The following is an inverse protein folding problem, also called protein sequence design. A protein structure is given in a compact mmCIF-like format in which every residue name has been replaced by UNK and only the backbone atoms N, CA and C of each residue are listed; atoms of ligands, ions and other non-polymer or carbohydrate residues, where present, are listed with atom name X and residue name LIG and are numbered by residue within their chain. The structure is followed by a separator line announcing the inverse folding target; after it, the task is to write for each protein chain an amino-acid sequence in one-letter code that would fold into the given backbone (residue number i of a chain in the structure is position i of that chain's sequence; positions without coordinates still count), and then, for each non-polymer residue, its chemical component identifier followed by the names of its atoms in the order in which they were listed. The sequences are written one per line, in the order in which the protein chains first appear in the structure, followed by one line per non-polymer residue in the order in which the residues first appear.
data_IF_976017678373
#
_entry.id   IF_976017678373
#
_cell.length_a   1.000
_cell.length_b   1.000
_cell.length_c   1.000
_cell.angle_alpha   90.00
_cell.angle_beta   90.00
_cell.angle_gamma   90.00
#
_symmetry.space_group_name_H-M   'P 1'
#
loop_
_entity.id
_entity.type
_entity.pdbx_description
1 polymer ?
#
# COMPACT_ATOMS: atom_id res chain seq x y z
N UNK A 1 12.56 -30.81 -19.49
CA UNK A 1 11.31 -30.99 -19.92
C UNK A 1 11.04 -29.32 -20.35
N UNK A 2 11.34 -28.85 -21.58
CA UNK A 2 10.82 -27.58 -22.35
C UNK A 2 9.67 -26.76 -21.73
N UNK A 3 10.07 -25.65 -21.26
CA UNK A 3 8.56 -25.07 -20.95
C UNK A 3 8.30 -24.29 -22.26
N UNK A 4 7.31 -23.94 -22.50
CA UNK A 4 6.67 -23.49 -24.30
C UNK A 4 7.00 -21.99 -24.05
N UNK A 5 8.03 -21.51 -24.94
CA UNK A 5 8.24 -20.46 -25.31
C UNK A 5 6.87 -19.68 -26.51
N UNK A 6 6.73 -18.09 -26.11
CA UNK A 6 5.68 -17.48 -26.26
C UNK A 6 4.73 -16.75 -25.41
N UNK A 7 4.04 -16.33 -25.85
CA UNK A 7 2.89 -15.14 -25.22
C UNK A 7 2.37 -15.95 -23.95
N UNK A 8 2.68 -15.27 -22.62
CA UNK A 8 1.88 -15.93 -21.44
C UNK A 8 1.62 -14.86 -20.74
N UNK A 9 0.09 -15.29 -19.83
CA UNK A 9 -0.65 -14.35 -18.74
C UNK A 9 -0.39 -14.95 -17.60
N UNK A 10 -0.59 -14.27 -16.89
CA UNK A 10 -0.04 -14.65 -15.20
C UNK A 10 -1.08 -13.47 -14.35
N UNK A 11 -1.96 -14.41 -13.45
CA UNK A 11 -2.95 -13.93 -12.43
C UNK A 11 -2.18 -14.13 -11.01
N UNK A 12 -2.05 -12.96 -10.42
CA UNK A 12 -1.28 -13.33 -9.18
C UNK A 12 -2.27 -12.35 -8.08
N UNK A 13 -2.52 -13.78 -6.98
CA UNK A 13 -3.10 -12.85 -5.96
C UNK A 13 -1.79 -12.77 -4.51
N UNK A 14 -2.00 -11.34 -4.35
CA UNK A 14 -0.95 -10.61 -3.12
C UNK A 14 -1.81 -10.64 -2.07
N UNK A 15 -1.00 -11.13 -0.57
CA UNK A 15 -1.33 -10.32 0.63
C UNK A 15 -0.02 -9.84 1.29
N UNK A 16 -0.01 -8.81 1.56
CA UNK A 16 1.01 -8.15 2.28
C UNK A 16 1.13 -7.19 3.86
N UNK A 17 1.62 -6.64 4.60
CA UNK A 17 1.66 -6.20 5.80
C UNK A 17 2.73 -5.49 6.01
N UNK A 18 2.08 -4.24 6.26
CA UNK A 18 3.01 -3.35 6.66
C UNK A 18 2.86 -3.04 8.17
N UNK A 19 3.56 -1.78 9.01
CA UNK A 19 3.32 -1.48 10.71
C UNK A 19 2.28 -1.66 10.68
N UNK A 20 1.51 -0.83 9.68
CA UNK A 20 0.23 -0.11 10.29
C UNK A 20 -1.28 -0.85 9.31
N UNK A 21 -0.91 -1.67 8.16
CA UNK A 21 -1.76 -1.75 6.73
C UNK A 21 -1.42 -3.49 6.31
N UNK A 22 -3.09 -3.63 6.19
CA UNK A 22 -2.67 -5.67 5.49
C UNK A 22 -3.24 -5.26 4.12
N UNK A 23 -2.67 -5.54 3.10
CA UNK A 23 -2.97 -5.49 1.81
C UNK A 23 -3.41 -6.66 1.29
N UNK A 24 -4.56 -6.37 0.47
CA UNK A 24 -4.87 -7.65 -0.25
C UNK A 24 -5.16 -7.08 -1.84
N UNK A 25 -4.44 -8.04 -2.76
CA UNK A 25 -4.43 -7.61 -4.19
C UNK A 25 -4.41 -8.82 -5.48
N UNK A 26 -4.76 -8.38 -6.04
CA UNK A 26 -4.85 -8.97 -7.38
C UNK A 26 -4.25 -8.17 -8.65
N UNK A 27 -3.48 -9.08 -8.95
CA UNK A 27 -2.53 -8.70 -10.22
C UNK A 27 -2.86 -9.33 -11.76
N UNK A 28 -2.61 -8.85 -12.64
CA UNK A 28 -2.43 -9.57 -13.86
C UNK A 28 -1.42 -8.69 -14.68
N UNK A 29 -0.16 -10.30 -15.49
CA UNK A 29 0.81 -9.52 -15.78
C UNK A 29 0.57 -10.22 -17.67
N UNK A 30 0.78 -9.33 -18.65
CA UNK A 30 1.15 -10.44 -19.70
C UNK A 30 2.28 -9.88 -20.14
N UNK A 31 2.47 -11.29 -21.28
CA UNK A 31 4.53 -11.15 -21.68
C UNK A 31 4.81 -11.97 -22.13
N UNK A 32 6.19 -12.13 -22.78
CA UNK A 32 6.85 -13.14 -23.19
C UNK A 32 7.78 -13.75 -22.67
N UNK A 33 7.65 -15.24 -22.85
CA UNK A 33 8.77 -16.13 -22.02
C UNK A 33 9.41 -16.67 -23.18
N UNK A 34 11.18 -15.85 -23.43
CA UNK A 34 12.03 -15.82 -24.02
C UNK A 34 12.05 -17.28 -23.81
N UNK A 35 12.32 -17.87 -23.32
CA UNK A 35 13.42 -19.08 -22.68
C UNK A 35 12.84 -19.52 -21.43
N UNK A 36 13.19 -21.39 -20.46
CA UNK A 36 13.13 -21.35 -19.47
C UNK A 36 13.31 -20.92 -18.69
N UNK A 37 14.48 -19.70 -18.74
CA UNK A 37 14.38 -18.79 -17.54
C UNK A 37 13.89 -17.73 -17.19
N UNK A 38 13.86 -16.64 -18.03
CA UNK A 38 13.00 -15.53 -18.56
C UNK A 38 12.17 -15.01 -19.22
N UNK A 39 11.27 -14.69 -18.26
CA UNK A 39 9.94 -14.24 -19.06
C UNK A 39 9.69 -12.75 -18.59
N UNK A 40 9.21 -11.81 -19.47
CA UNK A 40 9.29 -10.16 -19.18
C UNK A 40 7.48 -9.65 -20.07
N UNK A 41 6.91 -9.25 -19.26
CA UNK A 41 5.32 -8.47 -18.99
C UNK A 41 5.17 -7.10 -18.58
N UNK A 42 4.00 -6.67 -19.54
CA UNK A 42 3.87 -5.64 -18.73
C UNK A 42 2.64 -5.80 -17.87
N UNK A 43 2.15 -5.39 -16.66
CA UNK A 43 1.24 -5.87 -15.85
C UNK A 43 0.22 -4.88 -15.11
N UNK A 44 -0.86 -4.72 -14.46
CA UNK A 44 -1.86 -4.07 -13.54
C UNK A 44 -2.39 -4.88 -12.67
N UNK A 45 -2.49 -4.28 -11.82
CA UNK A 45 -3.53 -4.86 -10.69
C UNK A 45 -4.30 -3.84 -9.87
N UNK A 46 -5.07 -4.09 -8.93
CA UNK A 46 -5.95 -3.73 -7.95
C UNK A 46 -5.42 -4.01 -6.70
N UNK A 47 -5.05 -2.97 -5.74
CA UNK A 47 -4.91 -3.22 -4.11
C UNK A 47 -5.67 -2.27 -3.38
N UNK A 48 -6.20 -3.25 -2.44
CA UNK A 48 -6.90 -2.78 -0.96
C UNK A 48 -6.07 -2.80 -0.03
N UNK A 49 -6.17 -1.60 0.43
CA UNK A 49 -5.67 -1.33 1.91
C UNK A 49 -6.65 -1.72 3.09
N UNK A 50 -6.31 -2.21 3.96
CA UNK A 50 -7.17 -2.18 5.09
C UNK A 50 -6.22 -2.15 6.55
N UNK A 51 -6.35 -0.91 6.85
CA UNK A 51 -5.66 -0.46 8.10
C UNK A 51 -5.88 -1.18 9.75
N UNK A 52 -5.11 -1.56 9.87
CA UNK A 52 -4.94 -1.70 11.40
C UNK A 52 -4.91 -0.73 12.67
N UNK A 53 -5.85 -0.08 12.81
CA UNK A 53 -5.71 0.67 14.11
C UNK A 53 -6.51 1.97 13.37
N UNK A 54 -7.66 2.40 13.58
CA UNK A 54 -7.83 4.21 14.23
C UNK A 54 -7.14 4.59 14.81
N UNK A 55 -5.66 5.11 14.79
CA UNK A 55 -5.50 5.66 16.13
C UNK A 55 -6.86 6.92 16.76
N UNK A 56 -7.83 6.57 17.37
CA UNK A 56 -8.63 7.35 18.15
C UNK A 56 -7.44 7.58 19.48
N UNK A 57 -6.66 8.50 18.92
CA UNK A 57 -5.71 8.78 20.24
C UNK A 57 -5.90 10.33 20.83
N UNK A 58 -6.85 10.63 21.06
CA UNK A 58 -7.29 11.03 22.26
C UNK A 58 -8.61 10.72 23.25
N UNK A 59 -9.00 10.51 24.32
CA UNK A 59 -10.14 10.37 24.93
C UNK A 59 -11.27 11.33 23.69
N UNK A 60 -12.33 10.54 23.23
CA UNK A 60 -13.36 11.43 22.90
C UNK A 60 -13.60 12.97 23.61
N UNK A 61 -12.84 12.92 24.69
CA UNK A 61 -13.54 13.94 25.85
C UNK A 61 -13.22 15.42 25.75
N UNK A 62 -12.20 15.74 24.40
CA UNK A 62 -12.45 17.52 25.42
C UNK A 62 -11.91 17.96 23.83
N UNK A 63 -11.75 18.07 22.68
CA UNK A 63 -11.91 18.35 21.15
C UNK A 63 -12.33 18.07 19.87
N UNK A 64 -13.17 19.14 19.56
CA UNK A 64 -13.73 18.87 18.49
C UNK A 64 -13.47 19.93 17.37
N UNK A 65 -12.41 19.61 16.49
CA UNK A 65 -11.83 20.83 15.50
C UNK A 65 -13.07 21.17 14.48
N UNK A 66 -13.48 21.94 14.28
CA UNK A 66 -14.86 22.41 12.92
C UNK A 66 -14.08 22.54 11.97
N UNK A 67 -14.02 21.13 11.41
CA UNK A 67 -13.57 21.40 9.76
C UNK A 67 -14.44 21.91 8.56
N UNK A 68 -13.51 22.48 7.56
CA UNK A 68 -14.50 23.17 6.80
C UNK A 68 -15.07 22.33 5.84
N UNK A 69 -16.36 22.69 5.46
CA UNK A 69 -17.46 21.42 5.01
C UNK A 69 -16.90 21.24 3.55
N UNK A 70 -15.83 22.03 2.99
CA UNK A 70 -15.86 21.09 1.85
C UNK A 70 -14.25 20.98 1.28
N UNK A 71 -13.07 21.12 2.35
CA UNK A 71 -12.04 21.59 2.43
C UNK A 71 -11.44 20.48 3.24
N UNK A 72 -11.77 20.05 4.41
CA UNK A 72 -11.45 18.86 5.53
C UNK A 72 -10.69 19.22 6.22
N UNK A 73 -10.01 20.99 6.15
CA UNK A 73 -9.36 21.86 6.45
C UNK A 73 -9.99 22.44 8.16
N UNK A 74 -9.18 22.31 9.16
CA UNK A 74 -9.89 23.33 9.96
C UNK A 74 -9.96 24.86 9.95
N UNK A 75 -10.95 24.99 10.24
CA UNK A 75 -11.56 26.13 10.19
C UNK A 75 -10.77 27.21 11.01
N UNK A 76 -10.04 26.98 12.17
CA UNK A 76 -9.67 27.76 13.08
C UNK A 76 -10.07 27.70 14.60
N UNK A 77 -11.73 27.12 14.12
CA UNK A 77 -12.69 27.40 15.70
C UNK A 77 -13.03 25.71 16.10
N UNK A 78 -12.85 25.91 17.63
CA UNK A 78 -12.61 24.47 18.35
C UNK A 78 -13.98 24.40 19.25
N UNK A 79 -14.42 23.52 19.39
CA UNK A 79 -15.44 23.47 20.42
C UNK A 79 -14.33 22.62 21.48
N UNK A 80 -14.25 23.43 22.64
CA UNK A 80 -13.25 22.74 23.55
C UNK A 80 -14.60 22.10 25.11
N UNK A 81 -14.54 21.16 25.16
CA UNK A 81 -15.23 20.18 26.52
C UNK A 81 -14.73 19.45 27.28
N UNK A 82 -13.45 20.04 27.59
CA UNK A 82 -12.76 19.99 28.56
C UNK A 82 -11.22 20.36 28.98
N UNK A 83 -10.28 20.00 29.83
CA UNK A 83 -8.91 20.70 30.25
C UNK A 83 -8.14 19.92 29.89
N UNK A 84 -7.79 20.10 28.78
CA UNK A 84 -6.39 19.50 28.05
C UNK A 84 -5.69 19.82 26.71
N UNK A 85 -4.79 19.60 26.44
CA UNK A 85 -3.98 19.60 25.23
C UNK A 85 -4.46 18.57 24.53
N UNK A 86 -5.57 18.65 23.22
CA UNK A 86 -5.58 17.50 22.53
C UNK A 86 -4.50 16.84 21.11
N UNK A 87 -4.16 15.82 20.89
CA UNK A 87 -3.67 15.32 19.70
C UNK A 87 -4.43 14.88 18.64
N UNK A 88 -4.88 15.34 17.30
CA UNK A 88 -5.83 14.89 16.33
C UNK A 88 -5.24 13.92 15.43
N UNK A 89 -4.81 12.91 15.89
CA UNK A 89 -3.96 12.38 14.05
C UNK A 89 -5.33 12.10 13.02
N UNK A 90 -4.98 12.86 11.43
CA UNK A 90 -5.90 12.24 10.66
C UNK A 90 -5.09 11.72 9.79
N UNK A 91 -5.68 10.62 8.85
CA UNK A 91 -4.73 9.78 8.40
C UNK A 91 -5.51 9.88 7.21
N UNK A 92 -5.13 10.87 6.17
CA UNK A 92 -5.71 10.86 4.51
C UNK A 92 -4.96 9.88 3.89
N UNK A 93 -5.81 8.19 4.09
CA UNK A 93 -5.11 7.71 3.39
C UNK A 93 -5.84 6.89 2.02
N UNK A 94 -5.37 6.91 0.49
CA UNK A 94 -6.03 6.13 -0.53
C UNK A 94 -6.08 4.84 0.18
N UNK A 95 -7.47 4.42 -0.33
CA UNK A 95 -7.75 2.57 0.39
C UNK A 95 -7.28 1.94 -1.31
N UNK A 96 -7.45 2.49 -1.74
CA UNK A 96 -7.21 1.75 -3.36
C UNK A 96 -6.27 2.29 -3.97
N UNK A 97 -5.22 1.37 -4.67
CA UNK A 97 -4.38 1.53 -5.37
C UNK A 97 -4.31 0.55 -6.81
N UNK A 98 -3.79 0.91 -8.23
CA UNK A 98 -3.61 0.54 -9.51
C UNK A 98 -2.22 0.58 -10.08
N UNK A 99 -1.61 -1.19 -9.36
CA UNK A 99 -0.14 -0.35 -10.18
C UNK A 99 -0.17 -0.85 -11.46
N UNK A 100 0.94 -0.13 -11.99
CA UNK A 100 0.94 -0.59 -13.46
C UNK A 100 2.61 -0.69 -13.76
N UNK A 101 3.09 -1.32 -14.39
CA UNK A 101 4.47 -2.06 -14.37
C UNK A 101 4.74 -3.04 -14.97
N UNK A 102 5.98 -2.86 -15.32
CA UNK A 102 6.74 -3.49 -16.23
C UNK A 102 7.25 -4.91 -14.99
N UNK A 103 7.33 -6.43 -15.46
CA UNK A 103 7.82 -7.40 -14.68
C UNK A 103 8.74 -7.90 -15.29
N UNK A 104 9.97 -8.88 -14.62
CA UNK A 104 10.68 -9.24 -15.08
C UNK A 104 10.69 -11.10 -14.23
N UNK A 105 10.47 -11.87 -14.34
CA UNK A 105 10.58 -12.97 -14.11
C UNK A 105 11.65 -14.08 -13.97
N UNK A 106 12.37 -14.08 -13.50
CA UNK A 106 13.64 -15.52 -13.60
C UNK A 106 13.90 -16.80 -12.82
N UNK A 107 13.33 -17.48 -13.63
CA UNK A 107 14.24 -18.84 -13.30
C UNK A 107 15.16 -19.58 -13.52
N UNK A 108 15.29 -20.38 -12.03
CA UNK A 108 16.54 -20.80 -12.24
C UNK A 108 17.10 -21.90 -12.19
N UNK A 109 15.66 -22.98 -12.66
CA UNK A 109 15.98 -23.76 -12.84
C UNK A 109 15.19 -24.36 -14.38
N UNK A 110 15.49 -25.44 -15.36
CA UNK A 110 14.44 -26.36 -16.21
C UNK A 110 13.15 -27.32 -16.02
N UNK A 111 13.56 -27.88 -14.58
CA UNK A 111 12.75 -28.27 -14.10
C UNK A 111 11.29 -27.84 -13.68
N UNK A 112 10.28 -28.73 -13.54
CA UNK A 112 9.34 -28.28 -13.33
C UNK A 112 8.58 -27.54 -11.86
N UNK A 113 9.40 -28.04 -10.77
CA UNK A 113 9.73 -26.94 -9.59
C UNK A 113 11.17 -26.50 -10.16
N UNK A 114 10.67 -25.06 -9.56
CA UNK A 114 12.20 -24.15 -9.91
C UNK A 114 11.83 -23.05 -9.33
N UNK A 115 12.89 -22.80 -8.06
CA UNK A 115 13.09 -21.30 -8.01
C UNK A 115 12.65 -20.30 -9.09
N UNK A 116 11.95 -19.16 -8.57
CA UNK A 116 12.17 -17.79 -9.32
C UNK A 116 12.15 -16.63 -8.46
N UNK A 117 12.85 -15.77 -9.63
CA UNK A 117 12.69 -14.13 -8.51
C UNK A 117 12.26 -13.25 -9.59
N UNK A 118 11.20 -12.87 -8.82
CA UNK A 118 10.13 -11.53 -9.94
C UNK A 118 10.34 -10.21 -9.34
N UNK A 119 10.22 -9.20 -10.27
CA UNK A 119 10.98 -8.14 -10.30
C UNK A 119 9.73 -7.26 -11.07
N UNK A 120 9.29 -6.34 -10.52
CA UNK A 120 8.10 -5.14 -10.71
C UNK A 120 8.98 -3.98 -10.66
N UNK A 121 8.85 -3.30 -11.65
CA UNK A 121 9.16 -1.92 -11.69
C UNK A 121 7.69 -1.06 -12.67
N UNK A 122 7.45 0.45 -11.67
CA UNK A 122 6.32 0.95 -12.39
C UNK A 122 5.90 2.30 -11.55
N UNK A 123 4.69 2.64 -11.62
CA UNK A 123 3.49 3.60 -10.72
C UNK A 123 2.64 2.84 -10.34
N UNK A 124 2.25 3.25 -9.03
CA UNK A 124 1.17 3.03 -8.15
C UNK A 124 0.05 4.48 -8.52
N UNK A 125 -1.07 3.76 -8.93
CA UNK A 125 -1.74 5.14 -9.23
C UNK A 125 -3.09 4.62 -8.10
N UNK A 126 -2.97 5.84 -7.64
CA UNK A 126 -4.34 6.07 -6.03
C UNK A 126 -5.03 7.36 -6.89
N UNK A 127 -6.53 7.30 -6.12
CA UNK A 127 -7.01 8.90 -6.41
C UNK A 127 -6.80 10.24 -6.26
N UNK A 128 -5.21 10.49 -5.55
CA UNK A 128 -4.97 12.04 -5.34
C UNK A 128 -3.17 11.93 -5.45
N UNK A 129 -2.40 10.68 -5.85
CA UNK A 129 -1.46 10.42 -5.91
C UNK A 129 -1.00 9.73 -7.32
N UNK A 130 0.56 10.02 -7.53
CA UNK A 130 1.27 8.75 -8.33
C UNK A 130 2.64 8.66 -8.36
N UNK A 131 2.35 7.10 -7.63
CA UNK A 131 3.78 6.80 -6.65
C UNK A 131 4.31 6.04 -7.54
N UNK A 132 5.87 6.01 -7.31
CA UNK A 132 6.48 4.66 -7.67
C UNK A 132 6.35 3.53 -7.32
N UNK A 133 6.51 2.61 -8.16
CA UNK A 133 5.93 0.72 -7.52
C UNK A 133 7.04 0.05 -7.88
N UNK A 134 7.81 -1.06 -6.95
CA UNK A 134 8.87 -1.63 -6.89
C UNK A 134 8.35 -2.28 -6.25
N UNK A 135 8.47 -3.77 -6.73
CA UNK A 135 8.04 -5.05 -6.02
C UNK A 135 9.04 -6.31 -6.68
N UNK A 136 9.65 -7.09 -5.33
CA UNK A 136 11.06 -8.21 -5.65
C UNK A 136 9.85 -9.42 -4.83
N UNK A 137 9.57 -10.24 -5.98
CA UNK A 137 8.92 -11.60 -5.22
C UNK A 137 9.89 -12.75 -5.41
N UNK A 138 10.31 -13.82 -4.50
CA UNK A 138 11.45 -14.92 -4.15
C UNK A 138 10.05 -15.83 -4.06
N UNK A 139 10.26 -16.60 -5.10
CA UNK A 139 9.32 -18.29 -4.62
C UNK A 139 9.94 -19.30 -5.35
N UNK A 140 8.87 -19.94 -5.77
CA UNK A 140 8.69 -21.61 -6.40
C UNK A 140 8.00 -21.66 -7.16
N UNK A 141 8.24 -22.27 -8.68
CA UNK A 141 7.52 -22.06 -10.02
C UNK A 141 7.23 -23.43 -9.56
N UNK A 142 5.90 -24.12 -9.93
CA UNK A 142 5.32 -25.53 -10.26
C UNK A 142 4.76 -25.76 -11.42
N UNK A 143 5.35 -26.40 -12.51
CA UNK A 143 4.53 -26.60 -13.65
C UNK A 143 3.58 -27.94 -13.78
N UNK A 144 2.64 -27.72 -13.99
CA UNK A 144 1.52 -29.19 -13.88
C UNK A 144 1.64 -29.78 -15.40
N UNK A 145 1.52 -30.96 -15.71
CA UNK A 145 1.66 -31.98 -16.60
C UNK A 145 0.32 -31.59 -17.74
N UNK A 146 -0.39 -29.98 -17.74
CA UNK A 146 -0.95 -29.70 -18.79
C UNK A 146 -0.35 -28.24 -19.40
N UNK A 147 0.99 -28.30 -18.85
CA UNK A 147 2.04 -27.05 -18.79
C UNK A 147 1.26 -25.41 -18.35
N UNK A 148 0.50 -25.70 -17.31
CA UNK A 148 0.27 -24.47 -16.16
C UNK A 148 1.10 -24.10 -15.46
N UNK A 149 1.46 -23.03 -14.89
CA UNK A 149 2.23 -22.82 -14.27
C UNK A 149 1.27 -22.37 -12.51
N UNK A 150 1.97 -22.80 -12.18
CA UNK A 150 1.65 -21.60 -10.42
C UNK A 150 3.19 -21.63 -9.63
N UNK A 151 3.29 -20.37 -9.36
CA UNK A 151 3.75 -19.62 -8.57
C UNK A 151 3.63 -19.50 -7.44
N UNK A 152 4.46 -19.55 -6.04
CA UNK A 152 3.91 -19.63 -5.01
C UNK A 152 5.13 -18.52 -4.43
N UNK A 153 5.34 -17.99 -3.48
CA UNK A 153 6.43 -17.06 -2.92
C UNK A 153 6.39 -16.00 -2.06
N UNK A 154 7.28 -15.27 -1.44
CA UNK A 154 6.77 -14.32 -0.59
C UNK A 154 7.20 -12.93 -1.18
N UNK A 155 6.60 -11.97 -1.44
CA UNK A 155 6.56 -10.51 -1.88
C UNK A 155 7.06 -9.19 -0.95
N UNK A 156 7.77 -8.81 -1.30
CA UNK A 156 7.97 -7.13 -1.03
C UNK A 156 8.34 -5.84 -1.46
N UNK A 157 7.30 -5.04 -1.20
CA UNK A 157 6.90 -4.13 -2.24
C UNK A 157 7.76 -2.64 -1.34
N UNK A 158 8.09 -1.82 -1.92
CA UNK A 158 8.50 -0.57 -1.91
C UNK A 158 8.26 0.53 -3.17
N UNK A 159 7.70 2.46 -2.68
CA UNK A 159 7.62 2.37 -1.24
C UNK A 159 5.92 2.53 -1.19
N UNK A 160 5.60 2.10 0.32
CA UNK A 160 4.09 1.91 0.45
C UNK A 160 4.36 3.90 1.37
N UNK A 161 3.15 4.34 1.10
CA UNK A 161 3.43 5.84 1.24
C UNK A 161 2.40 5.94 2.17
N UNK A 162 2.86 6.48 3.43
CA UNK A 162 1.45 6.82 4.37
C UNK A 162 1.95 8.43 4.46
N UNK A 163 1.24 9.52 4.49
CA UNK A 163 0.87 10.81 5.19
C UNK A 163 0.40 10.35 6.16
N UNK A 164 1.11 11.35 6.81
CA UNK A 164 0.63 11.55 8.69
C UNK A 164 0.64 12.92 9.18
N UNK A 165 -0.30 13.37 9.39
CA UNK A 165 -0.95 14.81 9.30
C UNK A 165 -1.22 14.61 11.29
N UNK A 166 -0.81 15.19 12.23
CA UNK A 166 -0.43 15.46 13.30
C UNK A 166 -0.65 17.32 13.48
N UNK A 167 -2.01 17.01 13.83
CA UNK A 167 -2.60 18.66 14.97
C UNK A 167 -2.63 19.02 15.95
N UNK A 168 -1.21 19.56 16.89
CA UNK A 168 -1.03 19.54 18.31
C UNK A 168 -1.38 20.76 18.03
N UNK A 169 -2.30 20.95 19.45
CA UNK A 169 -3.55 22.23 19.38
C UNK A 169 -2.57 22.83 21.16
N UNK A 170 -2.03 24.36 21.29
CA UNK A 170 -1.65 24.76 22.34
C UNK A 170 -2.60 25.63 23.08
N UNK A 171 -3.20 25.64 24.14
CA UNK A 171 -4.01 27.05 24.15
C UNK A 171 -3.32 27.83 24.58
N UNK A 172 -3.78 29.19 24.48
CA UNK A 172 -2.98 30.31 24.65
C UNK A 172 -3.48 31.05 25.97
N UNK A 173 -4.96 30.69 26.70
CA UNK A 173 -5.48 31.67 27.23
C UNK A 173 -6.70 30.91 27.71
N UNK A 174 -6.76 30.75 29.71
CA UNK A 174 -8.23 30.44 30.23
C UNK A 174 -8.90 31.13 30.05
N UNK A 175 -9.66 31.37 29.22
CA UNK A 175 -11.27 32.57 29.67
C UNK A 175 -11.99 31.75 29.77
N UNK A 176 -13.19 32.33 30.93
CA UNK A 176 -14.08 31.65 32.37
C UNK A 176 -15.09 31.32 30.96
N UNK A 177 -14.92 31.61 29.76
CA UNK A 177 -16.06 31.56 29.27
C UNK A 177 -16.11 30.20 28.44
N UNK A 178 -15.47 29.36 28.52
CA UNK A 178 -15.39 28.19 27.69
C UNK A 178 -15.21 28.16 26.10
N UNK A 179 -14.64 29.23 25.93
CA UNK A 179 -13.99 29.52 24.43
C UNK A 179 -12.73 29.69 24.75
N UNK A 180 -11.96 28.89 24.45
CA UNK A 180 -10.63 28.82 24.16
C UNK A 180 -10.16 29.20 22.72
N UNK A 181 -9.18 30.34 23.14
CA UNK A 181 -8.11 30.77 21.21
C UNK A 181 -7.37 30.31 21.92
N UNK A 182 -6.91 29.15 20.95
CA UNK A 182 -5.46 28.59 20.66
C UNK A 182 -4.80 28.54 19.44
N UNK A 183 -3.61 28.57 19.02
CA UNK A 183 -2.90 28.06 17.96
C UNK A 183 -2.61 26.74 17.82
N UNK A 184 -3.27 26.32 16.12
CA UNK A 184 -3.25 24.63 15.67
C UNK A 184 -1.84 24.93 14.99
N UNK A 185 -1.29 24.10 15.61
CA UNK A 185 0.07 23.54 14.43
C UNK A 185 0.18 22.29 13.91
N UNK A 186 -0.06 22.37 12.74
CA UNK A 186 0.01 21.24 11.62
C UNK A 186 1.61 20.77 11.66
N UNK A 187 1.55 19.26 11.80
CA UNK A 187 3.14 18.74 11.28
C UNK A 187 2.74 17.46 10.20
N UNK A 188 2.86 17.80 9.10
CA UNK A 188 2.69 16.87 8.20
C UNK A 188 4.14 16.00 8.22
N UNK A 189 4.26 14.96 7.80
CA UNK A 189 5.49 13.84 7.55
C UNK A 189 4.97 12.80 6.98
N UNK A 190 5.85 12.33 5.68
CA UNK A 190 5.04 11.22 5.04
C UNK A 190 6.60 10.24 5.19
N UNK A 191 5.63 8.96 5.68
CA UNK A 191 6.88 7.79 5.45
C UNK A 191 6.59 6.96 4.95
N UNK A 192 7.99 6.68 4.01
CA UNK A 192 7.96 5.41 3.29
C UNK A 192 8.06 3.87 3.86
N UNK A 193 6.86 2.68 3.93
CA UNK A 193 7.71 1.62 4.37
C UNK A 193 7.40 0.66 3.49
N UNK A 194 8.51 -0.23 3.79
CA UNK A 194 8.43 -1.49 2.93
C UNK A 194 7.35 -2.37 3.28
N UNK A 195 6.36 -3.21 2.52
CA UNK A 195 5.44 -4.31 2.70
C UNK A 195 5.85 -5.40 2.64
N UNK A 196 6.02 -6.40 3.08
CA UNK A 196 6.20 -8.00 3.17
C UNK A 196 4.72 -8.57 3.09
N UNK A 197 4.93 -10.04 2.47
CA UNK A 197 3.67 -11.00 2.61
C UNK A 197 4.08 -11.86 1.28
N UNK A 198 2.65 -12.36 0.99
CA UNK A 198 3.02 -13.78 0.33
C UNK A 198 2.07 -13.74 -1.10
N UNK A 199 2.57 -13.92 -2.28
CA UNK A 199 2.14 -14.23 -3.51
C UNK A 199 1.86 -15.91 -3.87
N UNK A 200 0.86 -16.15 -4.83
CA UNK A 200 0.46 -17.07 -5.04
C UNK A 200 -0.15 -16.89 -6.46
N UNK A 201 0.29 -17.18 -7.58
CA UNK A 201 0.00 -16.92 -8.89
C UNK A 201 0.10 -18.11 -9.96
N UNK A 202 -1.01 -18.16 -10.64
CA UNK A 202 -2.02 -18.56 -12.05
C UNK A 202 -1.20 -18.34 -13.29
N UNK A 203 -0.27 -19.17 -14.25
CA UNK A 203 -0.28 -18.94 -15.23
C UNK A 203 -1.03 -20.10 -16.11
N UNK A 204 -1.29 -18.85 -17.53
CA UNK A 204 -2.22 -19.87 -18.84
C UNK A 204 -1.66 -19.54 -20.02
#
# INVERSE_FOLDING_TARGET
QEVPRGFQQHVDFRSEVTIETFIVGAEYTAGYRFNNFIFVGLGTGYHHDIYFGGYKTAPESDFDPILGKNSGKPTGKYKHTGKGSAMVYRLDRPKTHIPLYANVRLYMMKTRLAPYLGLSLGADLSKDHILPYGNVTLGGRHITKRNREWTFGFSFSYPKYHGHALASYYSSDDNHDGVSTGKVEYSFWESYNLSGGITVGYSF
#
